data_IF_538809571533
#
_entry.id   IF_538809571533
#
_cell.length_a   1.000
_cell.length_b   1.000
_cell.length_c   1.000
_cell.angle_alpha   90.00
_cell.angle_beta   90.00
_cell.angle_gamma   90.00
#
_symmetry.space_group_name_H-M   'P 1'
#
loop_
_entity.id
_entity.type
_entity.pdbx_description
1 polymer ?
#
# COMPACT_ATOMS: atom_id res chain seq x y z
N UNK A 1 4.79 2.53 -9.20
CA UNK A 1 4.19 2.14 -8.19
C UNK A 1 2.78 1.21 -8.96
N UNK A 2 2.79 -0.22 -9.41
CA UNK A 2 2.18 -0.91 -10.21
C UNK A 2 1.13 -1.66 -9.66
N UNK A 3 1.09 -1.72 -8.43
CA UNK A 3 -0.11 -2.82 -7.48
C UNK A 3 -1.11 -1.58 -7.32
N UNK A 4 -1.03 -0.34 -6.72
CA UNK A 4 -1.87 0.72 -6.96
C UNK A 4 -2.45 1.50 -7.85
N UNK A 5 -1.49 1.09 -8.81
CA UNK A 5 -2.35 1.95 -9.93
C UNK A 5 -3.55 0.41 -10.76
N UNK A 6 -2.90 -0.26 -10.28
CA UNK A 6 -3.80 -1.63 -10.46
C UNK A 6 -5.49 -1.37 -9.63
N UNK A 7 -5.73 -1.18 -8.67
CA UNK A 7 -5.96 -0.99 -8.07
C UNK A 7 -7.01 0.14 -8.14
N UNK A 8 -6.14 1.14 -8.57
CA UNK A 8 -7.05 2.33 -8.61
C UNK A 8 -6.98 3.27 -7.12
N UNK A 9 -6.04 3.07 -6.97
CA UNK A 9 -5.74 3.66 -5.26
C UNK A 9 -4.60 4.53 -5.63
N UNK A 10 -3.53 5.00 -6.53
CA UNK A 10 -2.09 5.76 -6.83
C UNK A 10 -2.87 7.14 -6.22
N UNK A 11 -4.07 8.25 -6.38
CA UNK A 11 -4.66 8.94 -5.80
C UNK A 11 -4.59 9.50 -4.52
N UNK A 12 -4.30 8.14 -3.85
CA UNK A 12 -4.25 8.19 -2.42
C UNK A 12 -3.34 8.46 -1.32
N UNK A 13 -2.53 7.24 -2.63
CA UNK A 13 -1.09 6.69 -1.49
C UNK A 13 -0.30 8.10 -2.19
N UNK A 14 -0.03 9.03 -3.80
CA UNK A 14 0.38 10.19 -3.69
C UNK A 14 0.05 10.99 -3.04
N UNK A 15 -1.08 10.74 -2.69
CA UNK A 15 -1.75 12.23 -2.11
C UNK A 15 -2.27 13.22 -2.98
N UNK A 16 -2.52 12.89 -4.10
CA UNK A 16 -3.19 13.74 -5.21
C UNK A 16 -4.60 14.26 -5.06
N UNK A 17 -5.28 13.01 -4.25
CA UNK A 17 -6.75 13.58 -3.33
C UNK A 17 -6.24 13.13 -1.99
N UNK A 18 -7.39 14.33 -1.37
CA UNK A 18 -7.11 14.23 0.07
C UNK A 18 -8.60 14.65 0.43
N UNK A 19 -8.77 13.83 1.30
CA UNK A 19 -10.36 14.14 2.29
C UNK A 19 -10.78 15.25 2.35
N UNK A 20 -9.64 16.33 3.07
CA UNK A 20 -10.25 17.50 3.53
C UNK A 20 -10.45 18.38 1.85
N UNK A 21 -10.19 17.95 1.08
CA UNK A 21 -11.05 18.73 -0.10
C UNK A 21 -12.71 18.41 -0.91
N UNK A 22 -12.78 16.88 0.06
CA UNK A 22 -14.24 16.37 -0.41
C UNK A 22 -15.31 17.12 0.79
N UNK A 23 -16.40 17.55 0.05
CA UNK A 23 -17.41 18.19 0.97
C UNK A 23 -18.75 17.57 1.35
N UNK A 24 -18.84 16.18 0.12
CA UNK A 24 -19.90 15.66 0.18
C UNK A 24 -19.31 14.16 1.56
N UNK A 25 -20.78 13.44 1.99
CA UNK A 25 -20.19 12.57 3.12
C UNK A 25 -19.88 11.06 2.04
N UNK A 26 -20.89 10.85 0.58
CA UNK A 26 -20.38 9.97 -0.25
C UNK A 26 -19.25 9.56 -0.44
N UNK A 27 -18.59 10.70 -1.22
CA UNK A 27 -17.31 11.05 -1.69
C UNK A 27 -16.52 11.04 -0.46
N UNK A 28 -16.53 11.37 0.77
CA UNK A 28 -15.39 10.77 1.59
C UNK A 28 -16.31 9.51 2.02
N UNK A 29 -16.83 8.84 2.41
CA UNK A 29 -16.89 7.42 2.64
C UNK A 29 -16.07 6.37 1.55
N UNK A 30 -16.24 7.27 0.21
CA UNK A 30 -15.98 6.24 -0.62
C UNK A 30 -14.38 6.12 -0.88
N UNK A 31 -13.64 7.95 -0.56
CA UNK A 31 -12.29 7.99 -0.05
C UNK A 31 -12.04 6.97 0.87
N UNK A 32 -12.26 7.34 2.21
CA UNK A 32 -11.98 6.24 2.97
C UNK A 32 -11.66 5.04 2.64
N UNK A 33 -12.41 4.16 1.89
CA UNK A 33 -12.98 2.69 1.36
C UNK A 33 -11.58 2.84 0.68
N UNK A 34 -11.16 3.47 0.12
CA UNK A 34 -9.43 3.43 -0.82
C UNK A 34 -8.28 3.42 0.02
N UNK A 35 -8.65 4.53 0.80
CA UNK A 35 -7.35 4.68 1.66
C UNK A 35 -6.96 3.70 2.76
N UNK A 36 -8.02 3.29 3.33
CA UNK A 36 -8.02 1.63 4.25
C UNK A 36 -7.75 0.41 3.04
N UNK A 37 -7.95 0.19 1.88
CA UNK A 37 -7.79 -0.70 1.00
C UNK A 37 -6.27 -0.31 0.96
N UNK A 38 -6.23 1.05 0.43
CA UNK A 38 -4.19 0.88 0.17
C UNK A 38 -3.35 0.77 1.53
N UNK A 39 -3.73 1.07 3.05
CA UNK A 39 -2.83 0.68 4.19
C UNK A 39 -3.24 -0.91 4.28
N UNK A 40 -4.59 -1.64 3.98
CA UNK A 40 -4.16 -2.84 3.99
C UNK A 40 -3.00 -3.48 3.09
N UNK A 41 -3.09 -2.88 1.77
CA UNK A 41 -1.93 -3.29 0.82
C UNK A 41 -0.63 -3.45 1.41
N UNK A 42 -0.48 -1.90 1.85
CA UNK A 42 1.10 -1.74 2.60
C UNK A 42 1.47 -2.80 3.84
N UNK A 43 0.44 -2.80 5.00
CA UNK A 43 0.70 -3.57 5.91
C UNK A 43 1.07 -5.21 5.34
N UNK A 44 0.64 -5.28 4.26
CA UNK A 44 0.43 -7.31 3.80
C UNK A 44 1.73 -7.03 3.01
N UNK A 45 2.19 -6.40 2.33
CA UNK A 45 3.35 -6.58 1.58
C UNK A 45 4.60 -5.97 2.15
N UNK A 46 4.73 -5.56 3.17
CA UNK A 46 6.38 -4.79 4.07
C UNK A 46 6.55 -5.73 4.61
N UNK A 47 8.00 -6.36 5.17
CA UNK A 47 8.41 -6.81 6.23
C UNK A 47 7.97 -6.16 7.82
N UNK A 48 7.54 -7.50 8.22
CA UNK A 48 7.26 -6.99 10.03
C UNK A 48 8.47 -5.71 10.52
N UNK A 49 9.87 -5.78 10.28
CA UNK A 49 10.00 -4.85 10.81
C UNK A 49 9.88 -3.36 10.35
N UNK A 50 9.11 -3.23 9.15
CA UNK A 50 9.00 -2.00 8.50
C UNK A 50 7.38 -1.30 8.84
N UNK A 51 6.77 -2.45 9.60
CA UNK A 51 5.75 -1.95 9.96
C UNK A 51 5.36 -1.57 11.46
N UNK A 52 6.74 -1.52 11.93
CA UNK A 52 6.48 -0.85 13.02
C UNK A 52 7.10 0.45 13.16
N UNK A 53 7.73 1.01 12.23
CA UNK A 53 7.76 2.43 11.57
C UNK A 53 5.92 3.09 11.14
N UNK A 54 5.36 2.47 10.68
CA UNK A 54 4.17 3.08 10.18
C UNK A 54 2.77 2.43 10.92
N UNK A 55 2.82 1.57 11.72
CA UNK A 55 1.70 1.32 12.49
C UNK A 55 0.84 2.51 13.23
N UNK A 56 1.64 3.50 13.90
CA UNK A 56 0.98 4.86 14.03
C UNK A 56 0.98 5.79 12.67
N UNK A 57 0.63 5.59 11.46
CA UNK A 57 0.13 6.68 10.53
C UNK A 57 -1.44 5.95 10.21
N UNK A 58 -2.04 6.82 10.26
CA UNK A 58 -3.73 7.29 9.95
C UNK A 58 -3.82 7.39 8.33
N UNK A 59 -2.96 7.78 7.68
CA UNK A 59 -3.58 7.61 6.02
C UNK A 59 -2.21 6.40 5.28
N UNK A 60 -2.48 6.42 4.63
CA UNK A 60 -1.82 5.20 3.50
C UNK A 60 -0.53 6.26 2.73
N UNK A 61 -1.01 7.24 2.73
CA UNK A 61 0.40 8.45 2.41
C UNK A 61 1.24 8.66 3.37
N UNK A 62 0.84 8.81 4.54
CA UNK A 62 2.03 8.64 5.31
C UNK A 62 2.88 7.21 5.49
N UNK A 63 2.23 6.52 5.55
CA UNK A 63 2.70 4.75 5.35
C UNK A 63 3.64 4.55 4.25
N UNK A 64 3.35 4.92 3.41
CA UNK A 64 4.06 4.97 1.92
C UNK A 64 5.44 6.05 2.00
N UNK A 65 4.91 7.17 2.13
CA UNK A 65 6.25 8.14 2.54
C UNK A 65 7.47 8.08 3.43
N UNK A 66 6.94 7.51 4.62
CA UNK A 66 7.83 6.86 6.01
C UNK A 66 8.85 5.43 5.10
N UNK A 67 7.76 4.81 4.56
CA UNK A 67 9.03 3.14 3.79
C UNK A 67 9.39 4.13 2.60
N UNK A 68 9.43 5.00 1.80
CA UNK A 68 10.00 5.62 0.96
C UNK A 68 11.78 5.76 1.71
N UNK A 69 11.14 6.96 2.69
CA UNK A 69 11.95 7.64 3.52
C UNK A 69 13.35 6.72 3.96
N UNK A 70 12.56 5.44 4.62
CA UNK A 70 13.21 4.46 5.14
C UNK A 70 14.45 3.94 3.65
N UNK A 71 13.61 3.82 2.72
CA UNK A 71 14.23 3.22 1.39
C UNK A 71 15.71 3.87 1.21
N UNK A 72 14.85 5.10 0.76
CA UNK A 72 16.04 5.92 0.25
C UNK A 72 16.94 6.18 1.38
N UNK A 73 17.37 6.23 2.62
CA UNK A 73 18.37 6.52 3.44
C UNK A 73 19.21 5.42 3.61
N UNK A 74 18.35 4.03 2.77
CA UNK A 74 19.45 2.77 2.96
C UNK A 74 20.32 2.59 2.20
N UNK A 75 21.58 2.12 1.93
CA UNK A 75 22.39 1.96 1.16
C UNK A 75 21.58 1.22 -0.26
N UNK A 76 22.27 1.26 -1.65
CA UNK A 76 21.43 0.98 -2.69
C UNK A 76 21.85 -0.73 -2.95
N UNK A 77 22.75 -1.40 -1.98
CA UNK A 77 22.98 -2.54 -1.74
C UNK A 77 21.52 -3.22 -1.00
N UNK A 78 21.38 -2.40 0.33
CA UNK A 78 20.20 -3.09 1.06
C UNK A 78 18.73 -2.76 0.91
N UNK A 79 18.47 -1.54 -0.33
CA UNK A 79 17.27 -1.72 -0.96
C UNK A 79 17.25 -2.65 -1.77
N UNK A 80 18.08 -3.17 -2.68
CA UNK A 80 17.78 -4.33 -3.67
C UNK A 80 17.35 -5.56 -3.01
N UNK A 81 18.13 -5.98 -1.76
CA UNK A 81 17.50 -6.90 -1.10
C UNK A 81 16.45 -6.95 -0.35
N UNK A 82 15.74 -5.90 0.57
CA UNK A 82 14.29 -5.84 0.80
C UNK A 82 13.22 -5.75 -0.57
N UNK A 83 13.82 -5.10 -1.75
CA UNK A 83 12.67 -5.03 -2.82
C UNK A 83 12.27 -6.66 -3.05
N UNK A 84 13.24 -7.41 -3.11
CA UNK A 84 12.98 -8.61 -3.66
C UNK A 84 11.87 -9.28 -2.87
N UNK A 85 12.40 -9.37 -1.72
CA UNK A 85 11.59 -9.65 -0.76
C UNK A 85 9.82 -9.58 -0.56
N UNK A 86 9.40 -7.57 -1.27
CA UNK A 86 8.76 -7.33 -1.29
C UNK A 86 7.83 -7.57 -2.74
N UNK A 87 8.56 -8.18 -3.73
CA UNK A 87 8.01 -8.52 -4.59
C UNK A 87 7.54 -10.13 -4.85
N UNK A 88 8.13 -10.86 -4.45
CA UNK A 88 8.02 -11.88 -3.74
C UNK A 88 6.42 -12.45 -3.47
N UNK A 89 6.38 -11.33 -2.32
CA UNK A 89 5.54 -10.93 -1.26
C UNK A 89 3.86 -10.80 -2.25
N UNK A 90 4.38 -10.01 -2.72
CA UNK A 90 3.24 -9.13 -4.14
C UNK A 90 2.77 -10.61 -5.28
N UNK A 91 4.10 -11.50 -5.73
CA UNK A 91 3.76 -12.26 -6.61
C UNK A 91 2.84 -13.37 -5.49
N UNK A 92 2.84 -13.57 -4.43
CA UNK A 92 2.10 -15.27 -3.77
C UNK A 92 0.96 -13.74 -3.80
N UNK A 93 0.82 -12.89 -3.31
CA UNK A 93 -0.38 -12.05 -3.27
C UNK A 93 -1.71 -12.21 -4.55
N UNK A 94 -1.13 -11.90 -5.47
CA UNK A 94 -1.40 -12.10 -7.07
C UNK A 94 -1.47 -13.59 -7.30
N UNK A 95 -1.11 -14.69 -7.17
CA UNK A 95 -1.37 -16.20 -7.05
C UNK A 95 -2.91 -16.98 -5.75
N UNK A 96 -2.48 -16.41 -5.30
CA UNK A 96 -3.63 -16.10 -4.11
C UNK A 96 -4.91 -16.16 -4.42
N UNK A 97 -5.20 -14.52 -4.57
CA UNK A 97 -6.18 -13.93 -5.62
C UNK A 97 -6.28 -14.52 -6.31
N UNK A 98 -5.93 -15.38 -7.50
CA UNK A 98 -6.19 -15.83 -8.81
C UNK A 98 -6.93 -17.30 -8.42
N UNK A 99 -6.53 -17.66 -7.07
CA UNK A 99 -7.23 -19.63 -6.52
C UNK A 99 -7.96 -19.03 -5.50
N UNK A 100 -8.31 -17.99 -5.07
CA UNK A 100 -10.03 -18.03 -4.30
C UNK A 100 -11.13 -17.35 -5.44
N UNK A 101 -11.06 -17.08 -6.54
CA UNK A 101 -11.90 -17.20 -7.82
C UNK A 101 -11.69 -18.40 -8.36
N UNK A 102 -11.53 -19.43 -8.28
CA UNK A 102 -11.87 -21.08 -9.08
C UNK A 102 -12.09 -21.56 -7.80
N UNK A 103 -12.24 -21.46 -6.25
CA UNK A 103 -12.63 -22.38 -5.69
C UNK A 103 -14.18 -21.85 -5.06
N UNK A 104 -15.15 -20.82 -5.50
CA UNK A 104 -16.62 -20.40 -5.61
C UNK A 104 -16.85 -20.64 -6.81
N UNK A 105 -16.99 -21.31 -7.50
CA UNK A 105 -17.65 -21.55 -8.95
C UNK A 105 -17.51 -23.51 -8.87
#
# INVERSE_FOLDING_TARGET
MVVFKAYGLADVVDGSSSLEKLTKAEEKDVWLKKDAKAQKIIVTTIERKLMMHIINCERAKDMFDKIKNIFEKSSHEQVCERAKDMFDKIKNIFEKSSHEQVCNL
#
